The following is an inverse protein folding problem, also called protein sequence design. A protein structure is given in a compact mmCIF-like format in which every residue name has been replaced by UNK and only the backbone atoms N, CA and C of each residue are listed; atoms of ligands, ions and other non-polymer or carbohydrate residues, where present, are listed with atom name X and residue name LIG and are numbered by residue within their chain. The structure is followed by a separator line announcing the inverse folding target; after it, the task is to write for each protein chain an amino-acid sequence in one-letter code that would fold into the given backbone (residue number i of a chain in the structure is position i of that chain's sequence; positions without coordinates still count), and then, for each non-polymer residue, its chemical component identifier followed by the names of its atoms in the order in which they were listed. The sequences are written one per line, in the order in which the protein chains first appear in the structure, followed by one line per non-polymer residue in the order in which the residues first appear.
data_IF_854259249724
#
_entry.id   IF_854259249724
#
_cell.length_a   1.000
_cell.length_b   1.000
_cell.length_c   1.000
_cell.angle_alpha   90.00
_cell.angle_beta   90.00
_cell.angle_gamma   90.00
#
_symmetry.space_group_name_H-M   'P 1'
#
loop_
_entity.id
_entity.type
_entity.pdbx_description
1 polymer ?
#
# COMPACT_ATOMS: atom_id res chain seq x y z
N UNK A 1 26.24 64.74 32.64
CA UNK A 1 25.78 64.79 30.95
C UNK A 1 26.59 63.33 30.44
N UNK A 2 27.78 63.57 30.96
CA UNK A 2 28.42 61.82 30.58
C UNK A 2 27.78 60.56 31.32
N UNK A 3 27.52 60.97 32.49
CA UNK A 3 26.81 59.40 33.07
C UNK A 3 25.95 59.09 32.52
N UNK A 4 25.03 60.16 31.94
CA UNK A 4 23.38 59.58 31.25
C UNK A 4 23.69 59.23 29.96
N UNK A 5 24.66 59.64 28.91
CA UNK A 5 24.96 59.41 27.67
C UNK A 5 25.31 57.56 27.62
N UNK A 6 26.09 57.58 28.89
CA UNK A 6 26.84 55.80 29.15
C UNK A 6 25.61 54.82 29.70
N UNK A 7 24.55 55.38 30.46
CA UNK A 7 23.19 54.60 30.61
C UNK A 7 22.63 54.23 29.59
N UNK A 8 22.12 55.66 28.52
CA UNK A 8 21.52 55.58 27.20
C UNK A 8 22.27 54.39 26.61
N UNK A 9 23.38 54.36 26.33
CA UNK A 9 24.35 53.35 25.26
C UNK A 9 24.36 52.10 25.88
N UNK A 10 24.18 51.85 27.48
CA UNK A 10 23.72 50.48 28.02
C UNK A 10 22.42 50.44 27.68
N UNK A 11 21.61 50.68 28.12
CA UNK A 11 20.08 50.30 27.34
C UNK A 11 19.33 49.86 26.18
N UNK A 12 20.30 50.75 25.35
CA UNK A 12 19.75 50.59 23.99
C UNK A 12 20.71 49.43 23.66
N UNK A 13 22.02 48.49 24.39
CA UNK A 13 22.97 47.52 23.77
C UNK A 13 21.99 46.30 24.71
N UNK A 14 21.60 46.44 25.55
CA UNK A 14 20.63 45.47 25.83
C UNK A 14 19.41 45.67 25.62
N UNK A 15 18.60 46.31 25.24
CA UNK A 15 17.74 46.09 24.49
C UNK A 15 17.48 45.19 22.84
N UNK A 16 18.90 45.63 22.31
CA UNK A 16 19.43 45.28 20.98
C UNK A 16 19.88 43.29 21.69
N UNK A 17 20.14 43.17 22.07
CA UNK A 17 20.48 42.08 22.32
C UNK A 17 19.69 41.24 22.67
N UNK A 18 18.37 41.63 23.43
CA UNK A 18 17.15 41.24 23.89
C UNK A 18 16.51 40.87 22.28
N UNK A 19 16.04 41.94 21.52
CA UNK A 19 15.95 41.56 20.45
C UNK A 19 16.13 40.53 19.78
N UNK A 20 17.63 40.24 19.13
CA UNK A 20 17.99 39.11 18.79
C UNK A 20 17.99 37.80 19.25
N UNK A 21 18.05 38.07 20.63
CA UNK A 21 17.69 36.25 21.30
C UNK A 21 16.29 36.30 20.95
N UNK A 22 15.60 36.85 21.10
CA UNK A 22 13.82 36.49 21.02
C UNK A 22 13.50 36.33 19.15
N UNK A 23 14.24 37.41 18.75
CA UNK A 23 14.54 37.04 16.95
C UNK A 23 14.74 35.70 17.05
N UNK A 24 15.91 34.93 17.54
CA UNK A 24 16.23 33.56 17.33
C UNK A 24 15.78 32.62 17.45
N UNK A 25 14.98 32.79 18.91
CA UNK A 25 14.48 31.60 19.71
C UNK A 25 12.52 31.71 18.48
N UNK A 26 12.17 33.02 18.49
CA UNK A 26 10.75 32.58 17.27
C UNK A 26 11.54 31.98 16.30
N UNK A 27 12.63 32.37 15.54
CA UNK A 27 12.58 31.45 14.39
C UNK A 27 12.59 30.13 14.19
N UNK A 28 12.71 29.63 15.29
CA UNK A 28 12.88 27.56 15.60
C UNK A 28 10.79 27.60 15.39
N UNK A 29 10.11 28.21 16.52
CA UNK A 29 8.90 28.49 16.34
C UNK A 29 8.24 28.13 15.02
N UNK A 30 8.17 29.55 14.11
CA UNK A 30 7.84 30.12 13.13
C UNK A 30 8.40 28.85 11.96
N UNK A 31 9.35 28.50 12.36
CA UNK A 31 9.70 27.03 11.07
C UNK A 31 9.03 26.15 11.23
N UNK A 32 8.97 25.53 12.71
CA UNK A 32 7.79 24.54 12.75
C UNK A 32 6.10 24.54 12.44
N UNK A 33 5.90 26.15 12.81
CA UNK A 33 4.50 26.60 12.55
C UNK A 33 4.45 26.21 11.01
N UNK A 34 5.37 26.71 9.97
CA UNK A 34 5.31 26.71 8.76
C UNK A 34 5.18 25.46 8.25
N UNK A 35 6.10 23.99 8.70
CA UNK A 35 6.07 22.89 8.80
C UNK A 35 4.54 22.01 8.67
N UNK A 36 3.73 22.49 9.60
CA UNK A 36 3.09 21.86 10.23
C UNK A 36 1.84 22.58 9.23
N UNK A 37 2.09 23.77 9.16
CA UNK A 37 0.87 24.62 8.41
C UNK A 37 0.79 23.33 7.09
N UNK A 38 1.78 23.57 5.94
CA UNK A 38 2.39 22.90 5.49
C UNK A 38 1.85 21.49 5.04
N UNK A 39 2.10 20.64 5.81
CA UNK A 39 1.81 19.21 6.28
C UNK A 39 0.10 19.06 6.20
N UNK A 40 -0.60 20.06 7.06
CA UNK A 40 -2.08 20.77 7.32
C UNK A 40 -2.85 20.52 5.57
N UNK A 41 -2.16 21.91 5.12
CA UNK A 41 -2.73 21.81 3.65
C UNK A 41 -2.38 20.71 2.43
N UNK A 42 -1.05 20.30 2.77
CA UNK A 42 -0.86 19.18 1.92
C UNK A 42 -1.90 17.64 2.47
N UNK A 43 -2.25 17.66 3.10
CA UNK A 43 -2.89 16.26 4.28
C UNK A 43 -1.71 15.05 4.01
N UNK A 44 -0.25 15.84 4.83
CA UNK A 44 0.57 14.51 4.52
C UNK A 44 1.34 14.58 5.98
N UNK A 45 1.63 13.82 6.94
CA UNK A 45 2.48 13.65 8.02
C UNK A 45 3.62 13.78 7.42
N UNK A 46 4.58 14.26 7.00
CA UNK A 46 5.90 14.71 7.13
C UNK A 46 6.50 14.69 8.34
N UNK A 47 8.36 14.18 8.42
CA UNK A 47 9.01 14.29 9.43
C UNK A 47 9.27 16.07 9.54
N UNK A 48 9.99 17.19 10.16
CA UNK A 48 9.89 18.27 10.66
C UNK A 48 11.82 18.10 10.92
N UNK A 49 12.69 18.76 10.14
CA UNK A 49 13.76 18.91 9.93
C UNK A 49 14.09 19.56 11.28
N UNK A 50 15.29 18.93 12.36
CA UNK A 50 15.39 19.07 13.61
C UNK A 50 17.34 19.80 13.30
N UNK A 51 18.06 19.20 12.11
CA UNK A 51 19.22 19.52 12.25
C UNK A 51 20.26 20.39 12.50
N UNK A 52 19.08 21.58 12.65
CA UNK A 52 19.81 22.75 13.20
C UNK A 52 19.02 23.57 14.54
N UNK A 53 18.12 22.55 14.88
CA UNK A 53 17.63 22.95 15.85
C UNK A 53 18.32 23.04 17.27
N UNK A 54 18.24 24.46 18.09
CA UNK A 54 18.46 24.53 19.63
C UNK A 54 18.15 23.42 19.95
N UNK A 55 18.66 22.87 21.00
CA UNK A 55 18.60 22.25 22.53
C UNK A 55 17.47 22.55 23.19
N UNK A 56 16.15 22.86 22.68
CA UNK A 56 15.26 23.63 23.61
C UNK A 56 14.13 22.88 23.77
N UNK A 57 12.83 23.06 24.53
CA UNK A 57 11.52 22.44 24.66
C UNK A 57 11.05 22.58 23.55
N UNK A 58 11.23 23.86 23.00
CA UNK A 58 10.16 23.69 21.17
C UNK A 58 11.04 22.63 20.30
N UNK A 59 12.40 22.18 20.03
CA UNK A 59 13.13 21.22 19.81
C UNK A 59 12.34 19.99 20.00
N UNK A 60 12.44 19.72 21.38
CA UNK A 60 11.43 18.46 21.98
C UNK A 60 10.20 18.14 21.61
N UNK A 61 8.94 19.78 21.48
CA UNK A 61 7.99 19.26 20.79
C UNK A 61 8.04 18.76 19.72
N UNK A 62 8.87 19.31 18.62
CA UNK A 62 8.86 18.78 17.22
C UNK A 62 9.47 17.35 17.27
N UNK A 63 9.84 16.89 18.27
CA UNK A 63 11.04 15.45 18.33
C UNK A 63 9.75 14.77 18.54
N UNK A 64 8.88 15.07 19.57
CA UNK A 64 7.91 13.65 19.91
C UNK A 64 6.55 14.26 18.81
N UNK A 65 6.17 15.08 17.82
CA UNK A 65 5.49 15.18 17.14
C UNK A 65 6.33 14.21 16.07
N UNK A 66 7.38 14.30 15.59
CA UNK A 66 7.87 13.90 14.32
C UNK A 66 7.87 12.08 15.17
N UNK A 67 7.97 11.14 16.55
CA UNK A 67 8.05 10.33 16.47
C UNK A 67 6.40 10.11 16.42
N UNK A 68 5.44 11.02 16.53
CA UNK A 68 4.02 10.89 16.14
C UNK A 68 3.78 10.38 14.98
N UNK A 69 4.48 11.01 14.26
CA UNK A 69 3.93 11.12 13.07
C UNK A 69 4.86 9.89 12.13
N UNK A 70 5.81 9.55 12.65
CA UNK A 70 5.95 7.90 12.19
C UNK A 70 5.41 7.37 13.08
N UNK A 71 5.06 7.10 13.97
CA UNK A 71 3.97 6.06 14.11
C UNK A 71 2.68 5.79 13.37
N UNK A 72 1.61 7.24 13.07
CA UNK A 72 0.80 7.24 12.45
C UNK A 72 0.71 6.97 10.95
N UNK A 73 2.09 7.22 10.26
CA UNK A 73 3.02 6.88 8.70
C UNK A 73 3.06 5.48 8.69
N UNK A 74 3.19 4.59 9.92
CA UNK A 74 3.84 2.73 9.62
C UNK A 74 2.15 2.15 10.27
N UNK A 75 1.38 2.69 11.09
CA UNK A 75 -0.01 2.24 11.14
C UNK A 75 -0.65 2.24 9.32
N UNK A 76 -0.67 3.34 9.19
CA UNK A 76 -1.29 3.65 7.68
C UNK A 76 -0.69 2.93 6.69
N UNK A 77 0.67 2.50 7.19
CA UNK A 77 1.47 1.72 5.71
C UNK A 77 0.69 0.66 6.18
N UNK A 78 1.20 0.06 7.12
CA UNK A 78 0.09 -1.43 7.61
C UNK A 78 -0.80 -1.43 7.04
N UNK A 79 -1.84 -0.55 7.10
CA UNK A 79 -3.71 -0.33 7.17
C UNK A 79 -3.65 -0.68 5.49
N UNK A 80 -2.88 0.15 4.79
CA UNK A 80 -2.85 0.26 3.22
C UNK A 80 -2.91 -1.14 2.65
N UNK A 81 -2.24 -2.12 3.65
CA UNK A 81 -2.08 -3.39 3.23
C UNK A 81 -3.42 -4.07 3.49
N UNK A 82 -4.23 -3.91 3.65
CA UNK A 82 -5.63 -4.62 4.09
C UNK A 82 -6.95 -3.89 3.24
N UNK A 83 -6.32 -2.60 2.82
CA UNK A 83 -7.79 -1.42 2.40
C UNK A 83 -7.30 -1.51 0.44
N UNK A 84 -7.95 -1.45 -0.50
CA UNK A 84 -7.97 -1.29 -1.62
C UNK A 84 -7.16 0.22 -2.14
N UNK A 85 -6.91 0.56 -3.00
CA UNK A 85 -6.51 1.72 -3.11
C UNK A 85 -6.95 2.41 -3.85
N UNK A 86 -8.45 1.92 -3.99
CA UNK A 86 -9.79 3.19 -4.14
C UNK A 86 -10.01 3.62 -2.84
N UNK A 87 -10.36 2.63 -2.15
CA UNK A 87 -10.76 3.43 -0.37
C UNK A 87 -10.00 4.33 0.37
N UNK A 88 -8.26 3.80 0.23
CA UNK A 88 -7.63 4.55 0.33
C UNK A 88 -7.65 6.14 0.06
N UNK A 89 -7.38 5.95 -1.75
CA UNK A 89 -7.51 7.58 -2.06
C UNK A 89 -9.29 8.32 -1.92
N UNK A 90 -9.59 7.38 -1.81
CA UNK A 90 -11.02 8.52 -1.35
C UNK A 90 -11.33 8.81 0.48
N UNK A 91 -10.77 8.21 1.09
CA UNK A 91 -10.70 8.81 2.63
C UNK A 91 -9.31 9.87 2.93
N UNK A 92 -8.57 9.94 1.93
CA UNK A 92 -7.48 11.37 1.63
C UNK A 92 -8.94 12.31 1.35
N UNK A 93 -9.70 12.27 0.27
CA UNK A 93 -10.16 13.14 -0.71
C UNK A 93 -11.84 13.91 0.34
N UNK A 94 -12.00 12.53 0.57
CA UNK A 94 -13.16 12.79 1.59
C UNK A 94 -13.12 12.90 2.76
N UNK A 95 -13.99 13.64 3.93
CA UNK A 95 -13.81 13.48 5.11
C UNK A 95 -14.71 12.14 5.41
N UNK A 96 -14.77 11.07 4.98
CA UNK A 96 -14.82 9.96 5.59
C UNK A 96 -15.56 8.80 4.79
N UNK A 97 -15.15 7.48 5.16
CA UNK A 97 -15.56 6.23 3.49
C UNK A 97 -17.24 6.23 4.27
N UNK A 98 -17.87 7.03 3.11
CA UNK A 98 -19.48 6.52 3.00
C UNK A 98 -19.64 5.00 2.36
N UNK A 99 -20.76 4.87 2.88
CA UNK A 99 -21.38 3.34 2.42
C UNK A 99 -22.19 3.88 0.94
N UNK A 100 -21.56 4.19 -0.24
CA UNK A 100 -21.69 4.43 -1.07
C UNK A 100 -21.30 3.18 -2.30
N UNK A 101 -22.49 2.75 -3.32
CA UNK A 101 -22.03 1.72 -4.42
C UNK A 101 -22.50 2.41 -5.54
N UNK A 102 -22.02 2.49 -7.12
CA UNK A 102 -22.06 3.40 -7.73
C UNK A 102 -22.68 2.30 -8.89
N UNK A 103 -23.63 2.52 -9.90
CA UNK A 103 -23.47 1.58 -10.81
C UNK A 103 -22.40 1.54 -11.99
N UNK A 104 -21.37 1.05 -12.25
CA UNK A 104 -20.20 1.60 -13.03
C UNK A 104 -19.96 0.13 -14.16
N UNK A 105 -19.92 0.49 -15.23
CA UNK A 105 -19.34 -0.40 -16.41
C UNK A 105 -18.30 -1.07 -16.35
N UNK A 106 -18.14 -2.14 -15.30
CA UNK A 106 -16.39 -2.54 -14.97
C UNK A 106 -16.30 -3.79 -15.84
N UNK A 107 -14.76 -4.48 -15.95
CA UNK A 107 -14.63 -5.97 -16.01
C UNK A 107 -14.07 -6.17 -14.80
N UNK A 108 -14.49 -7.80 -14.77
CA UNK A 108 -13.20 -8.55 -13.58
C UNK A 108 -12.71 -9.47 -13.98
N UNK A 109 -11.67 -9.89 -13.33
CA UNK A 109 -10.82 -10.85 -13.76
C UNK A 109 -10.66 -12.29 -12.25
N UNK A 110 -11.12 -12.76 -12.32
CA UNK A 110 -10.79 -13.57 -11.13
C UNK A 110 -9.61 -15.41 -11.73
N UNK A 111 -8.62 -15.20 -10.67
CA UNK A 111 -7.64 -15.99 -11.14
C UNK A 111 -7.75 -16.74 -9.72
N UNK A 112 -7.41 -18.13 -10.46
CA UNK A 112 -7.91 -19.63 -9.18
C UNK A 112 -6.91 -20.57 -9.59
N UNK A 113 -6.05 -21.46 -8.39
CA UNK A 113 -5.21 -22.19 -8.58
C UNK A 113 -5.69 -23.81 -8.59
N UNK A 114 -5.30 -24.01 -9.93
CA UNK A 114 -6.10 -25.27 -9.96
C UNK A 114 -5.94 -26.41 -8.88
N UNK A 115 -6.72 -27.65 -8.40
CA UNK A 115 -6.34 -28.32 -7.48
C UNK A 115 -5.62 -28.15 -6.42
N UNK A 116 -6.04 -27.24 -5.75
CA UNK A 116 -5.70 -25.82 -4.41
C UNK A 116 -5.60 -26.96 -3.74
N UNK A 117 -7.24 -27.59 -3.27
CA UNK A 117 -6.73 -28.97 -1.71
C UNK A 117 -6.19 -29.75 -2.15
N UNK A 118 -5.67 -30.39 -2.75
CA UNK A 118 -4.47 -31.30 -3.03
C UNK A 118 -3.44 -30.86 -2.77
N UNK A 119 -2.95 -29.90 -3.08
CA UNK A 119 -1.88 -28.95 -2.85
C UNK A 119 -1.89 -28.23 -1.21
N UNK A 120 -2.71 -28.15 -1.02
CA UNK A 120 -2.58 -28.07 1.05
C UNK A 120 -2.46 -29.13 1.48
N UNK A 121 -3.19 -30.53 1.11
CA UNK A 121 -3.04 -31.59 1.93
C UNK A 121 -1.39 -32.36 1.57
N UNK A 122 -0.99 -31.54 0.74
CA UNK A 122 0.34 -32.50 0.29
C UNK A 122 1.52 -31.56 0.94
N UNK A 123 1.51 -30.06 1.23
CA UNK A 123 2.20 -29.00 1.62
C UNK A 123 2.39 -28.42 3.11
N UNK A 124 0.78 -28.64 3.42
CA UNK A 124 0.29 -28.31 4.66
C UNK A 124 0.71 -26.81 4.92
N UNK A 125 1.55 -26.45 5.92
CA UNK A 125 1.99 -24.86 6.38
C UNK A 125 2.57 -24.51 5.24
N UNK A 126 3.18 -25.27 4.69
CA UNK A 126 4.17 -24.74 3.31
C UNK A 126 3.65 -24.61 2.31
N UNK A 127 2.32 -24.19 2.01
CA UNK A 127 1.29 -23.95 1.02
C UNK A 127 1.29 -22.16 0.95
N UNK A 128 1.41 -21.93 2.24
CA UNK A 128 1.65 -20.30 2.77
C UNK A 128 2.69 -19.46 1.88
N UNK A 129 4.03 -20.29 1.85
CA UNK A 129 4.79 -19.46 1.03
C UNK A 129 4.66 -19.54 -0.58
N UNK A 130 3.93 -20.56 -0.93
CA UNK A 130 3.71 -20.73 -2.11
C UNK A 130 2.60 -20.09 -2.56
N UNK A 131 1.56 -19.79 -1.94
CA UNK A 131 0.73 -18.88 -1.89
C UNK A 131 1.05 -17.17 -2.20
N UNK A 132 1.69 -16.71 -0.88
CA UNK A 132 2.31 -15.67 -1.28
C UNK A 132 3.29 -15.39 -2.27
N UNK A 133 3.85 -16.47 -2.83
CA UNK A 133 4.91 -16.25 -4.49
C UNK A 133 3.53 -15.79 -5.41
N UNK A 134 2.61 -16.82 -5.39
CA UNK A 134 1.47 -16.49 -6.30
C UNK A 134 0.52 -15.10 -6.24
N UNK A 135 0.42 -14.66 -5.16
CA UNK A 135 -0.34 -13.76 -4.82
C UNK A 135 0.59 -12.35 -5.17
N UNK A 136 2.11 -12.31 -5.36
CA UNK A 136 2.39 -11.41 -5.15
C UNK A 136 2.82 -11.00 -6.93
N UNK A 137 2.71 -12.11 -7.72
CA UNK A 137 2.97 -12.09 -9.01
C UNK A 137 1.14 -11.73 -9.53
N UNK A 138 0.53 -12.17 -9.33
CA UNK A 138 -0.72 -11.97 -9.46
C UNK A 138 -1.04 -10.62 -9.17
N UNK A 139 -0.96 -9.70 -8.06
CA UNK A 139 -1.13 -8.33 -7.68
C UNK A 139 -0.80 -7.42 -8.65
N UNK A 140 0.94 -7.96 -8.86
CA UNK A 140 1.45 -7.10 -9.52
C UNK A 140 1.44 -7.10 -10.72
N UNK A 141 0.53 -7.97 -11.44
CA UNK A 141 0.95 -8.10 -12.94
C UNK A 141 -0.95 -7.03 -13.32
N UNK A 142 -1.82 -7.33 -12.52
CA UNK A 142 -3.21 -7.03 -12.19
C UNK A 142 -2.57 -4.90 -12.21
N UNK A 143 -2.02 -4.84 -11.21
CA UNK A 143 -1.58 -3.37 -10.64
C UNK A 143 -1.03 -2.78 -12.24
N UNK A 144 -0.15 -3.41 -12.83
CA UNK A 144 0.68 -2.85 -13.69
C UNK A 144 0.02 -2.76 -15.06
N UNK A 145 -1.17 -3.52 -14.76
CA UNK A 145 -2.35 -3.45 -15.94
C UNK A 145 -3.81 -2.86 -15.76
N UNK A 146 -3.41 -1.65 -14.75
CA UNK A 146 -4.66 -0.53 -14.08
C UNK A 146 -5.17 -1.34 -13.48
N UNK A 147 -5.47 -2.52 -13.51
CA UNK A 147 -6.86 -3.32 -12.66
C UNK A 147 -6.38 -3.19 -10.61
N UNK A 148 -7.40 -3.09 -9.95
CA UNK A 148 -7.76 -3.48 -8.48
C UNK A 148 -7.61 -4.41 -7.95
N UNK A 149 -7.36 -5.08 -6.85
CA UNK A 149 -7.55 -6.02 -6.62
C UNK A 149 -8.82 -6.04 -5.24
N UNK A 150 -9.85 -6.12 -5.81
CA UNK A 150 -11.52 -6.71 -5.06
C UNK A 150 -11.37 -6.99 -3.91
N UNK A 151 -10.98 -8.62 -3.91
CA UNK A 151 -10.76 -9.26 -2.59
C UNK A 151 -9.50 -10.40 -2.98
N UNK A 152 -9.24 -10.95 -2.04
CA UNK A 152 -8.80 -12.58 -1.87
C UNK A 152 -9.48 -13.35 -1.66
N UNK A 153 -10.11 -14.36 -1.76
CA UNK A 153 -10.56 -15.52 -1.72
C UNK A 153 -10.25 -16.86 -1.56
N UNK A 154 -9.50 -17.53 -0.28
CA UNK A 154 -8.37 -18.48 -0.32
C UNK A 154 -7.52 -18.38 -1.29
N UNK A 155 -7.62 -18.98 -2.42
CA UNK A 155 -6.26 -19.36 -3.39
C UNK A 155 -6.88 -18.22 -4.67
N UNK A 156 -8.17 -17.79 -4.87
CA UNK A 156 -8.56 -16.96 -5.65
C UNK A 156 -8.46 -15.61 -5.67
N UNK A 157 -8.00 -15.03 -6.31
CA UNK A 157 -8.07 -13.30 -6.44
C UNK A 157 -9.23 -13.02 -7.43
N UNK A 158 -9.98 -12.32 -6.83
CA UNK A 158 -10.90 -11.27 -7.24
C UNK A 158 -9.91 -9.70 -8.07
N UNK A 159 -10.06 -9.42 -9.14
CA UNK A 159 -9.66 -8.10 -9.74
C UNK A 159 -10.19 -6.98 -10.61
N UNK A 160 -10.38 -6.12 -10.30
CA UNK A 160 -11.58 -5.29 -11.16
C UNK A 160 -10.74 -4.15 -11.96
N UNK A 161 -11.47 -3.68 -13.31
CA UNK A 161 -10.54 -2.46 -14.40
C UNK A 161 -11.71 -1.81 -14.26
N UNK A 162 -11.34 -0.75 -14.28
CA UNK A 162 -12.38 0.65 -14.89
C UNK A 162 -12.82 1.63 -13.61
N UNK A 163 -12.18 1.27 -12.83
CA UNK A 163 -12.60 1.73 -10.71
C UNK A 163 -11.94 3.58 -11.34
N UNK A 164 -10.44 3.33 -11.28
CA UNK A 164 -9.42 4.10 -11.21
C UNK A 164 -9.47 5.80 -12.18
N UNK A 165 -10.50 5.41 -13.23
CA UNK A 165 -11.02 6.35 -14.63
C UNK A 165 -11.82 5.69 -15.18
N UNK A 166 -12.44 6.63 -16.01
CA UNK A 166 -13.70 5.90 -17.24
C UNK A 166 -12.58 5.80 -18.51
N UNK A 167 -11.94 3.88 -18.39
CA UNK A 167 -10.67 3.74 -19.07
C UNK A 167 -11.60 3.06 -19.94
N UNK A 168 -11.82 3.57 -21.16
CA UNK A 168 -11.66 2.88 -22.56
C UNK A 168 -10.80 1.23 -22.71
N UNK A 169 -9.99 0.89 -22.26
CA UNK A 169 -9.38 -0.05 -22.27
C UNK A 169 -9.24 -0.73 -21.73
N UNK A 170 -10.20 -0.98 -19.90
CA UNK A 170 -10.41 -1.67 -19.36
C UNK A 170 -10.26 -3.22 -19.71
N UNK A 171 -11.07 -3.65 -20.79
CA UNK A 171 -11.40 -4.86 -21.08
C UNK A 171 -9.85 -5.78 -21.81
N UNK A 172 -9.46 -4.82 -22.37
CA UNK A 172 -7.91 -5.02 -22.57
C UNK A 172 -6.77 -5.28 -21.92
N UNK A 173 -6.85 -4.09 -20.74
CA UNK A 173 -5.91 -4.46 -19.62
C UNK A 173 -6.28 -5.81 -18.84
N UNK A 174 -7.50 -5.97 -18.58
CA UNK A 174 -7.89 -7.78 -18.10
C UNK A 174 -7.05 -8.58 -18.77
N UNK A 175 -7.37 -8.53 -20.60
CA UNK A 175 -6.62 -9.64 -21.24
C UNK A 175 -5.04 -9.73 -21.07
N UNK A 176 -4.60 -8.38 -20.94
CA UNK A 176 -3.34 -8.32 -20.38
C UNK A 176 -3.05 -8.95 -19.05
N UNK A 177 -3.64 -8.79 -17.99
CA UNK A 177 -3.32 -9.26 -16.74
C UNK A 177 -3.51 -10.40 -16.94
N UNK A 178 -4.73 -11.19 -17.55
CA UNK A 178 -4.53 -12.96 -17.65
C UNK A 178 -3.52 -13.82 -18.46
N UNK A 179 -3.25 -12.98 -19.76
CA UNK A 179 -2.12 -13.47 -20.37
C UNK A 179 -0.89 -13.37 -19.60
N UNK A 180 -0.64 -12.34 -18.68
CA UNK A 180 0.77 -11.99 -17.80
C UNK A 180 0.27 -13.56 -16.95
N UNK A 181 -0.40 -12.78 -15.90
CA UNK A 181 -0.60 -14.71 -15.06
C UNK A 181 -0.61 -15.84 -15.71
N UNK A 182 -1.17 -15.79 -16.86
CA UNK A 182 -0.69 -17.14 -16.77
C UNK A 182 0.78 -17.59 -17.24
N UNK A 183 1.10 -16.70 -18.16
CA UNK A 183 2.57 -16.90 -18.42
C UNK A 183 3.64 -16.97 -17.71
N UNK A 184 3.44 -16.24 -16.30
CA UNK A 184 3.97 -16.42 -15.52
C UNK A 184 4.29 -17.35 -14.29
N UNK A 185 3.24 -17.85 -14.52
CA UNK A 185 2.52 -19.38 -13.96
C UNK A 185 3.36 -20.25 -14.38
N UNK A 186 3.23 -20.52 -15.83
CA UNK A 186 3.64 -21.65 -16.30
C UNK A 186 5.34 -21.68 -16.88
N UNK A 187 5.85 -20.04 -16.68
CA UNK A 187 7.28 -19.60 -16.31
C UNK A 187 8.03 -20.81 -15.75
N UNK A 188 7.46 -20.73 -13.87
CA UNK A 188 7.50 -20.83 -12.86
C UNK A 188 7.46 -23.09 -12.95
N UNK A 189 6.16 -23.32 -13.64
CA UNK A 189 6.29 -24.53 -13.82
C UNK A 189 7.25 -24.99 -14.37
N UNK A 190 7.89 -24.76 -15.77
CA UNK A 190 8.64 -25.19 -16.66
C UNK A 190 10.50 -24.44 -15.58
N UNK A 191 10.69 -23.65 -14.78
CA UNK A 191 11.70 -24.22 -13.91
C UNK A 191 11.92 -24.70 -13.13
N UNK A 192 10.51 -25.04 -12.48
CA UNK A 192 10.50 -26.78 -11.36
C UNK A 192 11.10 -27.70 -12.15
N UNK A 193 9.77 -28.37 -13.42
CA UNK A 193 10.48 -29.17 -14.32
C UNK A 193 11.80 -29.32 -14.50
N UNK A 194 12.75 -28.44 -14.99
CA UNK A 194 14.56 -28.39 -14.84
C UNK A 194 14.73 -28.34 -13.72
N UNK A 195 14.46 -27.68 -12.66
CA UNK A 195 14.95 -27.99 -11.57
C UNK A 195 14.88 -29.51 -10.87
N UNK A 196 13.59 -30.32 -10.89
CA UNK A 196 13.49 -31.70 -11.51
C UNK A 196 14.57 -32.36 -11.97
N UNK A 197 14.30 -32.41 -13.41
CA UNK A 197 15.56 -32.80 -13.83
C UNK A 197 16.98 -32.86 -13.45
N UNK A 198 17.16 -31.86 -13.23
CA UNK A 198 18.47 -31.38 -12.41
C UNK A 198 19.07 -32.32 -11.37
N UNK A 199 17.70 -33.08 -10.28
CA UNK A 199 17.95 -33.71 -9.37
C UNK A 199 18.36 -35.12 -9.58
N UNK A 200 17.03 -35.47 -10.93
CA UNK A 200 16.90 -36.71 -11.37
C UNK A 200 18.00 -37.14 -11.82
N UNK A 201 19.27 -36.25 -12.78
CA UNK A 201 20.40 -36.85 -13.04
C UNK A 201 21.02 -37.31 -12.55
N UNK A 202 20.93 -36.89 -10.88
CA UNK A 202 22.21 -37.10 -9.90
C UNK A 202 21.79 -38.41 -8.97
N UNK A 203 20.60 -38.04 -8.64
CA UNK A 203 19.76 -39.60 -7.75
C UNK A 203 18.37 -39.43 -8.42
N UNK A 204 17.83 -40.39 -7.83
CA UNK A 204 16.25 -40.80 -7.97
C UNK A 204 15.37 -39.76 -6.57
N UNK A 205 14.54 -39.30 -7.34
CA UNK A 205 13.81 -38.61 -6.25
C UNK A 205 13.12 -39.59 -5.15
N UNK A 206 12.92 -39.63 -3.53
CA UNK A 206 11.74 -40.29 -3.04
C UNK A 206 10.53 -39.92 -3.40
N UNK A 207 9.39 -40.30 -3.22
CA UNK A 207 8.42 -40.38 -2.91
C UNK A 207 7.62 -39.08 -2.36
N UNK A 208 8.17 -38.35 -1.92
CA UNK A 208 7.76 -37.31 -1.04
C UNK A 208 8.41 -36.25 -1.79
N UNK A 209 9.33 -36.33 -2.15
CA UNK A 209 10.10 -35.13 -3.33
C UNK A 209 9.16 -35.35 -4.25
N UNK A 210 8.63 -36.06 -4.85
CA UNK A 210 7.87 -36.20 -6.08
C UNK A 210 6.64 -35.61 -5.74
N UNK A 211 6.06 -36.10 -4.69
CA UNK A 211 4.88 -35.01 -4.28
C UNK A 211 4.51 -33.73 -3.82
N UNK A 212 6.21 -33.29 -3.24
CA UNK A 212 6.20 -31.96 -3.10
C UNK A 212 6.25 -31.23 -4.59
N UNK A 213 7.60 -32.03 -5.69
CA UNK A 213 7.46 -31.37 -7.16
C UNK A 213 5.56 -30.87 -7.59
N UNK A 214 5.08 -31.99 -7.48
CA UNK A 214 3.86 -31.97 -7.88
C UNK A 214 3.20 -30.61 -7.51
N UNK A 215 2.71 -30.75 -6.00
CA UNK A 215 2.53 -29.79 -5.44
C UNK A 215 2.45 -28.36 -5.51
N UNK A 216 3.78 -28.15 -5.69
CA UNK A 216 4.78 -26.50 -5.24
C UNK A 216 4.57 -26.64 -7.20
N UNK A 217 4.27 -27.39 -8.42
CA UNK A 217 4.05 -26.88 -9.78
C UNK A 217 2.74 -26.34 -10.28
N UNK A 218 2.57 -25.06 -9.85
CA UNK A 218 1.12 -24.27 -9.93
C UNK A 218 0.50 -24.46 -11.41
N UNK A 219 -0.60 -24.49 -11.73
CA UNK A 219 -1.35 -23.92 -13.20
C UNK A 219 -2.77 -23.49 -12.60
N UNK A 220 -2.81 -22.13 -13.50
CA UNK A 220 -3.90 -20.71 -12.47
C UNK A 220 -5.29 -21.58 -13.91
N UNK A 221 -6.28 -21.10 -13.25
CA UNK A 221 -7.63 -21.10 -14.45
C UNK A 221 -7.71 -19.25 -13.98
N UNK A 222 -8.21 -18.58 -15.38
CA UNK A 222 -9.09 -16.89 -15.06
C UNK A 222 -9.65 -17.01 -15.85
N UNK A 223 -10.74 -16.15 -15.49
CA UNK A 223 -12.12 -15.82 -15.95
C UNK A 223 -12.11 -14.60 -15.72
N UNK A 224 -12.42 -13.83 -17.03
CA UNK A 224 -12.57 -12.49 -17.47
C UNK A 224 -14.57 -12.27 -17.91
N UNK A 225 -14.95 -11.53 -17.03
CA UNK A 225 -16.37 -11.08 -17.47
C UNK A 225 -16.46 -9.64 -17.14
N UNK A 226 -17.48 -9.02 -18.27
CA UNK A 226 -17.68 -7.50 -18.08
C UNK A 226 -19.08 -7.06 -17.75
N UNK A 227 -19.45 -6.33 -17.33
CA UNK A 227 -20.80 -5.63 -17.48
C UNK A 227 -20.98 -4.05 -16.69
N UNK A 228 -22.31 -3.91 -16.50
CA UNK A 228 -22.60 -2.61 -15.40
C UNK A 228 -22.75 -3.70 -14.22
N UNK A 229 -22.57 -3.15 -13.07
CA UNK A 229 -22.27 -3.51 -12.00
C UNK A 229 -22.28 -2.34 -10.68
N UNK A 230 -22.64 -3.29 -9.48
CA UNK A 230 -22.61 -2.33 -8.56
C UNK A 230 -20.82 -2.31 -8.47
N UNK A 231 -20.61 -1.33 -7.76
CA UNK A 231 -19.34 -0.87 -7.11
C UNK A 231 -19.18 -0.30 -5.87
N UNK A 232 -18.32 -0.56 -5.07
CA UNK A 232 -18.34 0.24 -3.83
C UNK A 232 -18.28 -0.45 -2.65
N UNK A 233 -18.18 0.50 -1.40
CA UNK A 233 -18.34 -0.04 0.26
C UNK A 233 -19.55 -0.78 0.33
N UNK A 234 -19.84 -2.26 0.65
CA UNK A 234 -20.76 -2.57 1.23
C UNK A 234 -20.92 -3.27 2.68
N UNK A 235 -21.56 -2.91 3.27
CA UNK A 235 -21.44 -3.86 5.03
C UNK A 235 -22.34 -2.93 6.17
N UNK A 236 -21.76 -2.80 6.81
CA UNK A 236 -22.53 -2.17 8.59
C UNK A 236 -22.00 -1.10 8.80
N UNK A 237 -21.99 -0.56 9.52
CA UNK A 237 -21.30 0.62 10.36
C UNK A 237 -20.06 0.22 11.20
N UNK A 238 -19.83 -0.68 11.00
CA UNK A 238 -18.88 -1.70 11.84
C UNK A 238 -17.72 -1.88 11.32
N UNK A 239 -18.38 -2.65 9.86
CA UNK A 239 -17.59 -3.68 8.90
C UNK A 239 -17.85 -3.61 7.40
N UNK A 240 -17.25 -2.57 6.33
CA UNK A 240 -17.29 -2.59 5.42
C UNK A 240 -16.15 -3.12 4.35
N UNK A 241 -16.89 -3.89 3.34
CA UNK A 241 -16.15 -4.24 2.12
C UNK A 241 -15.93 -3.88 1.25
N UNK A 242 -15.21 -3.31 0.22
CA UNK A 242 -15.04 -2.71 -1.08
C UNK A 242 -14.96 -3.84 -1.78
N UNK A 243 -16.52 -4.25 -2.57
CA UNK A 243 -16.93 -5.13 -3.69
C UNK A 243 -17.68 -4.75 -4.80
N UNK A 244 -18.12 -5.84 -5.62
CA UNK A 244 -18.69 -5.69 -6.69
C UNK A 244 -20.08 -6.88 -6.82
N UNK A 245 -21.02 -6.35 -6.95
CA UNK A 245 -22.18 -7.12 -7.11
C UNK A 245 -22.86 -6.87 -8.53
N UNK A 246 -23.37 -7.90 -8.85
CA UNK A 246 -23.79 -7.77 -10.34
C UNK A 246 -24.50 -9.09 -10.54
N UNK A 247 -25.16 -9.05 -11.46
CA UNK A 247 -25.84 -10.26 -12.08
C UNK A 247 -25.18 -11.21 -13.58
N UNK A 248 -24.05 -10.68 -13.80
CA UNK A 248 -23.00 -10.87 -14.91
C UNK A 248 -22.28 -11.88 -14.58
#
# INVERSE_FOLDING_TARGET
IRMGILIAVMTLVFVVIGYIIIQREFRTVRSITNDLYDMNQKKELRQIDLSEAPNDDVTYLAASFNSLSSSVNNLLGTFKKFVSKDVVAKAYTEQGVALEGKQQELVMLFSDIKSFTYRTETLGNDIIDVLNVHYNRVIRKVHENSGVIGSIIGDAVLAVYGTLKSNKTRSYDAICSAWEITRATAFLREYMIQNRKEIEEKRSLTESEERIFEAVMLDVGVGIDGGTVFYGNIGSTEHLANTVFGDN
#
